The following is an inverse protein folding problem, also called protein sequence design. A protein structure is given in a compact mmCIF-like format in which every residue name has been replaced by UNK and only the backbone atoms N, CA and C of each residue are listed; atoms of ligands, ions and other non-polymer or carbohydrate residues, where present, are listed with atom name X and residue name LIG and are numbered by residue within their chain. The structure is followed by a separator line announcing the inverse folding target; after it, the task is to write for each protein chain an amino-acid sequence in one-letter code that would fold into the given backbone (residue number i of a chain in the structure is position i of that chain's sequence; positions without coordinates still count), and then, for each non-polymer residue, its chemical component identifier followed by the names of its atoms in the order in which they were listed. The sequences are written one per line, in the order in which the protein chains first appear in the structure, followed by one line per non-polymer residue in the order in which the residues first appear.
data_IF_080772323934
#
_entry.id   IF_080772323934
#
_cell.length_a   1.000
_cell.length_b   1.000
_cell.length_c   1.000
_cell.angle_alpha   90.00
_cell.angle_beta   90.00
_cell.angle_gamma   90.00
#
_symmetry.space_group_name_H-M   'P 1'
#
loop_
_entity.id
_entity.type
_entity.pdbx_description
1 polymer ?
#
# COMPACT_ATOMS: atom_id res chain seq x y z
N UNK A 1 30.61 3.72 15.55
CA UNK A 1 29.50 4.14 14.96
C UNK A 1 28.23 3.98 15.49
N UNK A 2 27.73 4.92 16.25
CA UNK A 2 26.44 4.84 16.90
C UNK A 2 24.96 4.18 16.04
N UNK A 3 24.92 3.09 15.83
CA UNK A 3 23.77 2.90 15.53
C UNK A 3 22.36 3.43 15.60
N UNK A 4 21.98 4.20 14.67
CA UNK A 4 20.42 4.63 14.55
C UNK A 4 19.15 3.40 15.31
N UNK A 5 19.03 3.76 16.46
CA UNK A 5 18.18 2.65 17.27
C UNK A 5 16.76 2.60 15.90
N UNK A 6 15.95 1.66 15.62
CA UNK A 6 14.85 1.89 14.86
C UNK A 6 13.87 2.44 15.26
N UNK A 7 12.74 2.59 16.62
CA UNK A 7 12.59 3.52 16.82
C UNK A 7 12.05 5.04 16.31
N UNK A 8 13.47 5.18 15.91
CA UNK A 8 13.89 6.53 15.77
C UNK A 8 13.62 7.08 14.28
N UNK A 9 13.07 6.14 13.47
CA UNK A 9 13.40 6.05 11.82
C UNK A 9 11.47 6.35 11.72
N UNK A 10 10.68 5.66 12.91
CA UNK A 10 9.03 6.32 12.75
C UNK A 10 9.36 8.15 13.17
N UNK A 11 10.01 8.42 14.09
CA UNK A 11 9.90 9.54 14.43
C UNK A 11 10.68 10.44 13.81
N UNK A 12 11.63 10.34 13.07
CA UNK A 12 12.36 10.76 11.73
C UNK A 12 11.28 11.08 10.67
N UNK A 13 10.59 9.86 10.54
CA UNK A 13 9.30 10.26 9.72
C UNK A 13 8.33 11.20 9.92
N UNK A 14 8.09 11.11 10.95
CA UNK A 14 6.95 11.96 11.52
C UNK A 14 7.13 13.74 11.52
N UNK A 15 8.85 13.89 12.16
CA UNK A 15 9.03 15.23 12.47
C UNK A 15 9.30 15.62 10.47
N UNK A 16 9.83 14.78 9.45
CA UNK A 16 9.71 14.93 8.21
C UNK A 16 8.55 15.34 7.40
N UNK A 17 7.27 14.58 7.69
CA UNK A 17 5.76 14.81 7.03
C UNK A 17 5.71 16.03 8.29
N UNK A 18 5.72 16.31 8.90
CA UNK A 18 5.04 17.28 9.73
C UNK A 18 6.21 18.74 9.82
N UNK A 19 7.63 18.62 9.00
CA UNK A 19 7.91 20.15 8.07
C UNK A 19 7.82 20.12 6.49
N UNK A 20 7.45 18.87 5.80
CA UNK A 20 6.48 19.16 4.81
C UNK A 20 4.86 20.11 4.99
N UNK A 21 4.51 19.54 5.77
CA UNK A 21 3.03 20.09 5.64
C UNK A 21 3.21 21.38 5.94
N UNK A 22 4.23 22.13 6.78
CA UNK A 22 4.33 23.15 7.20
C UNK A 22 4.73 24.31 5.69
N UNK A 23 5.82 23.58 5.05
CA UNK A 23 6.33 24.04 3.97
C UNK A 23 5.26 24.02 2.50
N UNK A 24 3.93 22.84 2.40
CA UNK A 24 3.31 23.23 1.91
C UNK A 24 1.44 23.44 1.96
N UNK A 25 1.94 24.23 2.86
CA UNK A 25 0.62 24.78 3.05
C UNK A 25 0.25 26.12 1.54
N UNK A 26 -0.62 24.98 0.78
CA UNK A 26 -0.62 25.78 -0.57
C UNK A 26 -0.35 24.96 -1.95
N UNK A 27 0.62 24.03 -1.41
CA UNK A 27 1.16 23.46 -2.96
C UNK A 27 0.20 21.94 -3.26
N UNK A 28 -0.51 21.55 -2.43
CA UNK A 28 -1.52 20.42 -2.37
C UNK A 28 -2.61 21.13 -2.46
N UNK A 29 -3.26 22.04 -2.71
CA UNK A 29 -4.15 22.75 -2.93
C UNK A 29 -4.50 23.64 -4.97
N UNK A 30 -3.15 23.53 -5.29
CA UNK A 30 -2.59 23.89 -6.80
C UNK A 30 -2.94 22.73 -7.98
N UNK A 31 -3.13 21.16 -7.19
CA UNK A 31 -3.13 19.99 -8.11
C UNK A 31 -5.11 19.44 -8.08
N UNK A 32 -5.80 19.93 -6.84
CA UNK A 32 -6.94 19.74 -6.95
C UNK A 32 -8.13 20.27 -7.69
N UNK A 33 -8.45 19.29 -8.66
CA UNK A 33 -9.27 19.91 -9.86
C UNK A 33 -8.33 20.24 -11.46
N UNK A 34 -7.13 20.00 -11.50
CA UNK A 34 -6.18 19.52 -12.50
C UNK A 34 -6.04 18.57 -12.93
N UNK A 35 -5.57 18.30 -14.66
CA UNK A 35 -5.28 17.37 -14.89
C UNK A 35 -4.02 16.71 -14.39
N UNK A 36 -4.07 14.88 -14.54
CA UNK A 36 -2.59 14.53 -13.68
C UNK A 36 -1.45 15.39 -14.35
N UNK A 37 -0.55 15.32 -13.18
CA UNK A 37 0.50 16.39 -13.22
C UNK A 37 1.83 15.51 -13.72
N UNK A 38 2.37 15.35 -14.44
CA UNK A 38 4.28 14.73 -14.61
C UNK A 38 4.59 14.36 -16.15
N UNK A 39 5.27 13.54 -16.20
CA UNK A 39 5.71 13.52 -17.45
C UNK A 39 6.45 11.91 -18.20
N UNK A 40 6.23 12.32 -19.54
CA UNK A 40 7.21 10.90 -20.31
C UNK A 40 5.73 10.48 -20.91
N UNK A 41 5.88 9.49 -21.40
CA UNK A 41 4.32 8.56 -22.34
C UNK A 41 3.54 8.41 -21.44
N UNK A 42 2.14 8.33 -21.82
CA UNK A 42 1.17 7.78 -21.07
C UNK A 42 0.95 6.14 -20.50
N UNK A 43 0.69 6.16 -19.26
CA UNK A 43 0.60 4.43 -18.94
C UNK A 43 -0.63 3.79 -19.19
N UNK A 44 -1.08 2.92 -18.72
CA UNK A 44 -2.19 2.14 -19.37
C UNK A 44 -3.44 2.70 -18.62
N UNK A 45 -2.77 3.68 -17.82
CA UNK A 45 -4.48 4.39 -16.88
C UNK A 45 -4.52 6.02 -17.65
N UNK A 46 -4.05 5.99 -18.79
CA UNK A 46 -3.77 7.42 -19.12
C UNK A 46 -2.73 8.49 -18.80
N UNK A 47 -2.20 8.48 -17.48
CA UNK A 47 -1.52 9.42 -16.64
C UNK A 47 -0.26 9.23 -17.52
N UNK A 48 0.74 10.38 -17.25
CA UNK A 48 1.92 10.70 -17.62
C UNK A 48 2.52 9.63 -17.04
N UNK A 49 3.24 8.84 -17.27
CA UNK A 49 4.24 7.61 -16.85
C UNK A 49 5.13 8.09 -15.10
N UNK A 50 5.70 8.84 -15.06
CA UNK A 50 6.52 9.72 -14.05
C UNK A 50 5.59 10.44 -13.56
N UNK A 51 4.61 10.52 -12.18
CA UNK A 51 4.39 11.51 -11.60
C UNK A 51 4.94 12.48 -11.29
N UNK A 52 4.29 14.12 -11.12
CA UNK A 52 5.02 15.20 -10.36
C UNK A 52 5.71 14.83 -9.31
N UNK A 53 7.09 15.58 -9.84
CA UNK A 53 8.00 15.50 -8.32
C UNK A 53 8.71 14.07 -7.64
N UNK A 54 8.36 13.20 -8.93
CA UNK A 54 8.98 11.88 -8.74
C UNK A 54 10.61 11.75 -9.92
N UNK A 55 11.09 10.79 -9.43
CA UNK A 55 12.45 9.97 -10.30
C UNK A 55 12.31 8.90 -10.47
N UNK A 56 12.28 8.69 -11.63
CA UNK A 56 12.95 7.01 -12.05
C UNK A 56 13.97 6.37 -11.18
N UNK A 57 14.05 5.34 -10.72
CA UNK A 57 14.84 4.38 -9.89
C UNK A 57 14.61 3.11 -10.47
N UNK A 58 16.22 2.48 -10.89
CA UNK A 58 16.03 0.96 -11.67
C UNK A 58 15.99 -0.20 -10.40
N UNK A 59 16.84 0.26 -8.88
CA UNK A 59 16.91 -0.84 -7.90
C UNK A 59 15.20 -0.65 -7.52
N UNK A 60 15.32 -1.28 -6.62
CA UNK A 60 13.69 -1.13 -5.59
C UNK A 60 14.29 -0.79 -4.07
N UNK A 61 14.19 0.51 -3.60
CA UNK A 61 14.45 0.91 -2.71
C UNK A 61 13.68 -0.05 -1.46
N UNK A 62 14.30 -0.29 -0.26
CA UNK A 62 13.31 -1.23 0.97
C UNK A 62 13.43 0.05 1.96
N UNK A 63 11.73 0.64 1.97
CA UNK A 63 11.18 1.57 3.42
C UNK A 63 10.73 0.09 3.80
N UNK A 64 10.72 0.20 5.26
CA UNK A 64 9.49 -0.21 6.51
C UNK A 64 9.60 0.65 7.42
N UNK A 65 8.69 0.08 8.69
CA UNK A 65 8.86 0.67 9.80
C UNK A 65 10.30 0.20 11.19
N UNK A 66 11.18 -0.45 10.35
CA UNK A 66 12.28 -0.79 10.74
C UNK A 66 12.84 -2.32 11.46
N UNK A 67 12.27 -2.67 11.51
CA UNK A 67 11.70 -4.49 11.81
C UNK A 67 11.01 -5.39 10.30
N UNK A 68 11.79 -6.47 9.87
CA UNK A 68 11.07 -7.02 8.89
C UNK A 68 10.26 -8.39 9.54
N UNK A 69 9.55 -8.62 9.12
CA UNK A 69 8.67 -10.04 9.71
C UNK A 69 9.36 -11.38 9.08
N UNK A 70 9.40 -12.61 9.90
CA UNK A 70 9.91 -13.44 9.02
C UNK A 70 8.93 -14.14 9.47
N UNK A 71 7.78 -14.45 8.58
CA UNK A 71 6.62 -15.06 8.32
C UNK A 71 6.76 -16.53 7.59
N UNK A 72 7.34 -17.64 8.35
CA UNK A 72 6.88 -19.32 7.88
C UNK A 72 5.48 -19.37 6.79
N UNK A 73 6.04 -19.76 5.62
CA UNK A 73 4.80 -20.04 5.00
C UNK A 73 3.85 -21.14 5.33
N UNK A 74 4.15 -21.89 5.99
CA UNK A 74 3.11 -23.08 7.11
C UNK A 74 2.30 -21.77 8.32
N UNK A 75 3.28 -21.21 8.60
CA UNK A 75 2.21 -20.01 9.86
C UNK A 75 1.49 -19.32 9.01
N UNK A 76 1.86 -18.35 7.58
CA UNK A 76 1.04 -17.39 7.47
C UNK A 76 -0.70 -17.72 7.12
N UNK A 77 -1.15 -16.75 7.49
CA UNK A 77 -2.48 -16.38 7.07
C UNK A 77 -3.06 -14.92 6.62
N UNK A 78 -3.99 -15.40 5.94
CA UNK A 78 -4.76 -14.04 5.43
C UNK A 78 -6.10 -14.15 6.24
N UNK A 79 -6.60 -13.49 7.46
CA UNK A 79 -7.70 -13.02 7.69
C UNK A 79 -8.68 -12.06 7.30
N UNK A 80 -9.58 -12.90 7.00
CA UNK A 80 -10.70 -11.50 5.80
C UNK A 80 -12.09 -11.37 6.95
N UNK A 81 -12.62 -10.21 7.41
CA UNK A 81 -14.02 -10.33 8.42
C UNK A 81 -14.24 -8.86 7.91
N UNK A 82 -14.81 -8.23 9.00
CA UNK A 82 -15.45 -6.89 9.23
C UNK A 82 -16.84 -7.29 9.07
N UNK A 83 -16.70 -5.54 8.22
CA UNK A 83 -18.80 -5.70 7.60
C UNK A 83 -18.53 -6.68 5.54
N UNK A 84 -18.95 -7.85 5.98
CA UNK A 84 -18.98 -8.86 5.41
C UNK A 84 -20.00 -10.15 5.59
N UNK A 85 -20.86 -10.99 4.44
CA UNK A 85 -21.12 -12.09 5.19
C UNK A 85 -20.62 -13.09 5.57
N UNK A 86 -19.55 -12.99 4.74
CA UNK A 86 -18.50 -14.86 5.45
C UNK A 86 -17.34 -13.94 5.17
N UNK A 87 -16.90 -14.41 6.75
CA UNK A 87 -15.41 -13.88 7.23
C UNK A 87 -14.97 -15.32 7.25
N UNK A 88 -13.55 -15.28 7.03
CA UNK A 88 -12.71 -16.38 6.52
C UNK A 88 -11.15 -16.48 6.71
N UNK A 89 -10.71 -17.12 7.01
CA UNK A 89 -8.89 -17.14 6.91
C UNK A 89 -8.49 -18.07 5.87
N UNK A 90 -7.13 -17.90 5.02
CA UNK A 90 -6.77 -18.69 3.96
C UNK A 90 -5.21 -18.82 4.62
N UNK A 91 -4.83 -20.28 4.58
CA UNK A 91 -3.91 -20.61 4.63
C UNK A 91 -2.94 -20.26 3.41
N UNK A 92 -1.39 -20.64 2.87
CA UNK A 92 -0.49 -20.51 2.24
C UNK A 92 -1.73 -20.95 0.74
N UNK A 93 -1.29 -22.38 1.43
CA UNK A 93 -2.02 -23.08 -0.29
C UNK A 93 -3.39 -23.24 -0.26
N UNK A 94 -4.23 -22.72 0.59
CA UNK A 94 -5.59 -22.16 0.09
C UNK A 94 -5.72 -20.51 -0.99
N UNK A 95 -4.54 -19.54 -0.29
CA UNK A 95 -4.14 -18.52 -0.93
C UNK A 95 -3.81 -18.76 -2.34
N UNK A 96 -2.52 -19.86 -2.61
CA UNK A 96 -2.23 -20.25 -3.88
C UNK A 96 -3.36 -21.02 -4.88
N UNK A 97 -4.46 -21.40 -4.31
CA UNK A 97 -5.22 -21.98 -5.12
C UNK A 97 -6.54 -20.85 -5.70
N UNK A 98 -6.33 -19.53 -5.22
CA UNK A 98 -6.95 -18.70 -5.46
C UNK A 98 -6.67 -18.75 -7.02
N UNK A 99 -7.74 -17.98 -7.87
CA UNK A 99 -7.26 -17.57 -9.30
C UNK A 99 -6.42 -16.49 -9.12
N UNK A 100 -5.26 -16.53 -10.01
CA UNK A 100 -3.80 -16.29 -10.03
C UNK A 100 -3.78 -15.51 -11.21
N UNK A 101 -3.40 -14.06 -11.08
CA UNK A 101 -2.84 -13.29 -12.38
C UNK A 101 -2.02 -12.80 -12.28
N UNK A 102 -1.09 -12.32 -13.74
CA UNK A 102 0.32 -12.15 -13.70
C UNK A 102 -0.72 -10.26 -14.16
N UNK A 103 0.54 -9.14 -13.72
CA UNK A 103 0.53 -7.73 -13.95
C UNK A 103 1.53 -7.00 -14.26
N UNK A 104 1.64 -6.44 -15.14
CA UNK A 104 2.94 -5.33 -15.09
C UNK A 104 2.31 -4.29 -14.62
N UNK A 105 2.51 -2.91 -13.65
CA UNK A 105 2.43 -2.18 -13.17
C UNK A 105 4.16 -1.03 -12.82
N UNK A 106 3.30 0.22 -12.34
CA UNK A 106 4.31 0.96 -11.99
C UNK A 106 4.65 1.15 -10.35
N UNK A 107 5.29 1.67 -9.98
CA UNK A 107 5.56 1.69 -8.52
C UNK A 107 6.06 3.18 -7.92
N UNK A 108 5.17 4.06 -6.93
CA UNK A 108 5.07 5.35 -6.93
C UNK A 108 5.54 5.33 -5.41
N UNK A 109 6.37 5.77 -4.76
CA UNK A 109 6.80 6.09 -3.56
C UNK A 109 7.02 7.19 -3.12
N UNK A 110 6.41 7.60 -2.13
CA UNK A 110 6.28 8.97 -1.67
C UNK A 110 7.23 9.81 -0.96
N UNK A 111 8.29 8.83 -1.13
CA UNK A 111 10.00 9.75 -0.94
C UNK A 111 10.48 9.56 -1.96
N UNK A 112 9.31 10.08 -3.35
CA UNK A 112 10.09 10.83 -4.61
C UNK A 112 10.43 10.14 -5.50
N UNK A 113 10.56 9.03 -5.52
CA UNK A 113 10.77 7.53 -6.18
C UNK A 113 9.70 6.81 -6.85
N UNK A 114 9.99 6.23 -8.12
CA UNK A 114 9.00 5.38 -9.09
C UNK A 114 9.74 4.67 -9.94
N UNK A 115 9.75 2.98 -9.55
CA UNK A 115 9.85 2.05 -10.47
C UNK A 115 8.40 1.45 -11.69
N UNK A 116 9.51 1.35 -12.66
CA UNK A 116 8.53 1.18 -13.61
C UNK A 116 8.85 -0.29 -14.12
N UNK A 117 7.69 -0.34 -15.01
CA UNK A 117 7.23 -2.02 -15.18
C UNK A 117 7.54 -3.09 -14.19
N UNK A 118 7.23 -3.11 -12.74
CA UNK A 118 7.58 -3.85 -12.33
C UNK A 118 6.31 -5.51 -12.94
N UNK A 119 7.08 -6.78 -12.84
CA UNK A 119 6.09 -7.37 -12.87
C UNK A 119 6.22 -8.37 -12.06
N UNK A 120 4.31 -8.64 -11.75
CA UNK A 120 3.61 -8.99 -10.43
C UNK A 120 2.96 -10.68 -10.77
N UNK A 121 2.76 -11.13 -9.91
CA UNK A 121 1.91 -12.65 -9.72
C UNK A 121 1.30 -12.49 -8.72
N UNK A 122 -0.10 -12.61 -8.17
CA UNK A 122 -0.72 -13.06 -7.38
C UNK A 122 -2.34 -13.12 -7.91
N UNK A 123 -3.03 -12.60 -6.36
CA UNK A 123 -4.65 -12.01 -6.30
C UNK A 123 -5.21 -11.50 -6.38
N UNK A 124 -6.37 -10.98 -7.32
CA UNK A 124 -7.13 -9.56 -7.22
C UNK A 124 -7.24 -9.68 -5.77
N UNK A 125 -7.55 -8.52 -5.51
CA UNK A 125 -8.64 -8.18 -4.21
C UNK A 125 -9.86 -8.46 -4.30
N UNK A 126 -9.98 -8.39 -5.45
CA UNK A 126 -11.49 -8.55 -5.91
C UNK A 126 -12.14 -9.76 -5.59
N UNK A 127 -10.90 -10.98 -6.27
CA UNK A 127 -11.30 -12.21 -5.48
C UNK A 127 -11.65 -12.51 -4.03
N UNK A 128 -11.05 -11.60 -3.54
CA UNK A 128 -11.10 -11.99 -1.53
C UNK A 128 -12.37 -11.01 -1.38
N UNK A 129 -12.67 -9.55 -2.10
CA UNK A 129 -14.19 -9.44 -1.83
C UNK A 129 -15.35 -10.36 -2.21
N UNK A 130 -14.84 -10.43 -3.14
CA UNK A 130 -16.76 -11.16 -3.93
C UNK A 130 -16.94 -12.53 -2.85
N UNK A 131 -15.59 -13.29 -2.50
CA UNK A 131 -15.71 -14.10 -1.54
C UNK A 131 -15.96 -13.83 -0.52
N UNK A 132 -15.71 -12.78 0.66
CA UNK A 132 -16.05 -12.05 1.52
C UNK A 132 -17.42 -12.04 1.32
N UNK A 133 -18.18 -11.38 0.49
CA UNK A 133 -19.81 -10.76 0.10
C UNK A 133 -19.49 -9.71 1.21
N UNK A 134 -18.83 -8.43 0.56
CA UNK A 134 -19.11 -7.51 1.60
C UNK A 134 -20.87 -6.64 1.69
N UNK A 135 -21.29 -6.39 3.18
CA UNK A 135 -22.27 -5.77 3.07
C UNK A 135 -22.77 -4.62 2.25
N UNK A 136 -24.22 -4.48 1.94
CA UNK A 136 -24.18 -3.19 1.49
C UNK A 136 -23.83 -1.71 1.84
N UNK A 137 -23.59 -1.73 3.13
CA UNK A 137 -23.21 -0.61 4.45
C UNK A 137 -21.45 -1.02 4.39
N UNK A 138 -21.02 -1.71 3.95
CA UNK A 138 -19.73 -1.30 3.66
C UNK A 138 -18.76 -0.78 2.58
N UNK A 139 -18.00 0.16 2.86
CA UNK A 139 -17.89 1.50 2.00
C UNK A 139 -16.19 1.35 1.83
N UNK A 140 -15.28 0.92 3.29
CA UNK A 140 -14.06 0.85 3.25
C UNK A 140 -13.75 -0.51 3.79
N UNK A 141 -12.13 -0.39 3.43
CA UNK A 141 -11.18 -1.51 3.68
C UNK A 141 -10.08 -1.31 4.71
N UNK A 142 -9.28 -2.00 5.88
CA UNK A 142 -8.40 -1.77 6.54
C UNK A 142 -7.81 -2.68 6.32
N UNK A 143 -6.59 -2.85 5.64
CA UNK A 143 -5.38 -3.76 5.48
C UNK A 143 -4.41 -3.66 6.92
N UNK A 144 -4.18 -4.65 7.40
CA UNK A 144 -3.19 -4.92 8.45
C UNK A 144 -1.74 -5.87 7.80
N UNK A 145 -0.84 -5.67 8.06
CA UNK A 145 0.86 -6.26 8.27
C UNK A 145 0.96 -7.19 9.59
N UNK A 146 1.67 -7.98 9.35
CA UNK A 146 2.76 -8.58 9.99
C UNK A 146 3.52 -7.78 10.95
N UNK A 147 3.97 -6.59 10.48
CA UNK A 147 4.60 -5.74 10.93
C UNK A 147 4.25 -4.87 11.99
N UNK A 148 5.12 -4.51 12.83
CA UNK A 148 4.71 -4.03 14.09
C UNK A 148 5.63 -2.09 13.86
N UNK A 149 5.03 -1.30 14.60
CA UNK A 149 6.40 -0.15 15.38
C UNK A 149 7.27 -0.60 15.83
N UNK A 150 8.44 -0.55 15.85
CA UNK A 150 9.07 -1.37 16.93
C UNK A 150 9.03 -0.72 18.57
N UNK A 151 9.42 -1.38 18.71
CA UNK A 151 9.47 -1.52 20.87
C UNK A 151 7.63 -1.04 21.07
N UNK A 152 6.84 -1.26 20.06
CA UNK A 152 5.20 -1.50 20.09
C UNK A 152 4.42 -2.46 19.59
N UNK A 153 3.26 -2.66 19.73
CA UNK A 153 2.10 -3.65 19.97
C UNK A 153 1.55 -2.76 18.52
N UNK A 154 1.70 -1.80 18.18
CA UNK A 154 1.02 -1.21 17.11
C UNK A 154 1.35 -1.33 15.55
N UNK A 155 0.51 -2.40 14.87
CA UNK A 155 0.40 -2.93 13.33
C UNK A 155 0.68 -2.03 12.66
N UNK A 156 1.25 -2.01 11.23
CA UNK A 156 1.10 -1.45 10.13
C UNK A 156 -0.24 -1.70 9.51
N UNK A 157 -1.26 -0.45 9.59
CA UNK A 157 -2.45 -0.82 8.68
C UNK A 157 -2.51 0.07 7.49
N UNK A 158 -2.86 0.33 6.67
CA UNK A 158 -3.61 1.42 5.84
C UNK A 158 -5.09 1.24 5.44
N UNK A 159 -5.59 2.17 4.80
CA UNK A 159 -7.27 1.94 4.44
C UNK A 159 -6.92 2.27 2.74
N UNK A 160 -8.20 1.49 2.37
CA UNK A 160 -9.12 2.35 1.21
C UNK A 160 -10.43 2.26 0.84
N UNK A 161 -11.19 3.57 0.41
CA UNK A 161 -12.64 3.05 -0.42
C UNK A 161 -12.44 1.66 -0.88
N UNK A 162 -13.63 0.62 -0.56
CA UNK A 162 -13.93 -0.82 -1.06
C UNK A 162 -13.99 -0.18 -2.41
N UNK A 163 -14.82 0.73 -3.21
CA UNK A 163 -14.72 0.93 -4.71
C UNK A 163 -12.90 0.98 -5.22
N UNK A 164 -12.33 1.38 -4.66
CA UNK A 164 -10.73 1.78 -5.45
C UNK A 164 -10.28 -0.10 -4.80
N UNK A 165 -10.55 -0.30 -3.80
CA UNK A 165 -9.70 -1.74 -3.27
C UNK A 165 -10.09 -2.75 -4.42
N UNK A 166 -11.46 -3.06 -5.00
CA UNK A 166 -12.16 -4.31 -5.70
C UNK A 166 -11.50 -3.41 -7.05
N UNK A 167 -10.59 -2.11 -7.76
CA UNK A 167 -10.23 -2.45 -8.86
C UNK A 167 -9.14 -3.14 -9.58
N UNK A 168 -9.13 -3.21 -10.29
CA UNK A 168 -8.27 -4.75 -11.33
C UNK A 168 -7.01 -4.46 -11.13
N UNK A 169 -5.90 -3.32 -10.87
CA UNK A 169 -4.80 -2.71 -10.50
C UNK A 169 -4.45 -3.61 -9.20
N UNK A 170 -5.29 -3.54 -7.80
CA UNK A 170 -5.16 -4.25 -7.01
C UNK A 170 -4.76 -5.79 -6.65
N UNK A 171 -3.94 -5.77 -6.05
CA UNK A 171 -3.28 -6.77 -5.94
C UNK A 171 -2.77 -7.62 -4.66
N UNK A 172 -2.80 -8.52 -4.20
CA UNK A 172 -1.86 -9.04 -2.96
C UNK A 172 -0.90 -10.35 -4.02
N UNK A 173 -0.12 -9.63 -3.86
CA UNK A 173 1.11 -10.04 -4.56
C UNK A 173 2.19 -11.53 -3.87
N UNK A 174 2.70 -12.42 -4.95
CA UNK A 174 3.50 -13.26 -3.82
C UNK A 174 4.88 -13.22 -4.71
N UNK A 175 4.44 -13.07 -5.93
CA UNK A 175 5.77 -12.86 -6.65
C UNK A 175 6.33 -11.65 -7.70
N UNK A 176 7.18 -11.43 -7.38
CA UNK A 176 8.13 -9.83 -8.06
C UNK A 176 9.03 -10.87 -9.19
N UNK A 177 9.11 -9.90 -10.65
CA UNK A 177 9.72 -10.32 -11.54
C UNK A 177 10.68 -11.88 -11.62
N UNK A 178 9.52 -12.56 -11.94
CA UNK A 178 9.40 -14.61 -11.88
C UNK A 178 10.09 -14.80 -10.70
N UNK A 179 10.16 -14.32 -9.55
CA UNK A 179 10.88 -15.11 -8.42
C UNK A 179 9.70 -14.48 -6.95
N UNK A 180 10.18 -15.85 -5.88
CA UNK A 180 9.13 -15.52 -4.74
C UNK A 180 9.47 -13.97 -4.71
N UNK A 181 8.42 -13.18 -4.06
CA UNK A 181 8.86 -11.90 -3.22
C UNK A 181 9.55 -11.92 -2.00
N UNK A 182 10.18 -10.98 -2.35
CA UNK A 182 11.31 -10.79 -1.35
C UNK A 182 11.21 -10.28 -0.19
N UNK A 183 11.58 -10.97 0.96
CA UNK A 183 11.42 -10.69 2.52
C UNK A 183 11.29 -9.37 3.00
N UNK A 184 11.98 -8.63 2.72
CA UNK A 184 12.66 -6.68 2.92
C UNK A 184 11.21 -5.75 2.09
N UNK A 185 10.70 -6.61 0.75
CA UNK A 185 9.58 -5.98 0.34
C UNK A 185 7.93 -6.26 0.32
N UNK A 186 8.34 -7.30 1.56
CA UNK A 186 6.98 -7.55 1.99
C UNK A 186 6.57 -9.08 2.07
N UNK A 187 7.46 -10.37 1.48
CA UNK A 187 7.40 -11.36 1.54
C UNK A 187 6.51 -11.96 2.57
N UNK A 188 6.02 -13.47 2.21
CA UNK A 188 5.53 -13.83 1.34
C UNK A 188 4.25 -13.05 0.58
N UNK A 189 3.65 -12.09 1.17
CA UNK A 189 2.41 -11.81 0.46
C UNK A 189 2.45 -9.96 0.65
N UNK A 190 2.56 -9.29 0.05
CA UNK A 190 2.07 -8.28 -0.23
C UNK A 190 0.66 -7.78 -0.85
N UNK A 191 0.09 -6.49 -0.62
CA UNK A 191 -0.37 -5.44 -1.50
C UNK A 191 -0.21 -4.44 -2.44
N UNK A 192 -0.35 -4.22 -3.22
CA UNK A 192 -0.04 -3.30 -4.23
C UNK A 192 -1.05 -1.95 -4.44
N UNK A 193 -0.80 -1.14 -4.80
CA UNK A 193 -1.89 -0.30 -5.07
C UNK A 193 -1.43 0.71 -6.58
N UNK A 194 -1.56 0.11 -7.55
CA UNK A 194 -0.54 0.94 -8.53
C UNK A 194 -0.30 2.19 -8.49
N UNK A 195 -2.07 2.73 -9.07
CA UNK A 195 -2.48 4.20 -8.87
C UNK A 195 -2.76 5.21 -7.90
N UNK A 196 -1.76 4.49 -6.43
CA UNK A 196 -1.47 5.38 -5.06
C UNK A 196 -0.22 5.12 -4.70
N UNK A 197 0.21 6.09 -4.03
CA UNK A 197 1.75 6.02 -3.18
C UNK A 197 1.56 4.85 -2.51
N UNK A 198 2.86 4.49 -2.76
CA UNK A 198 2.98 2.96 -2.09
C UNK A 198 2.92 2.47 -0.86
N UNK A 199 2.35 3.26 0.08
CA UNK A 199 2.42 3.25 1.12
C UNK A 199 0.53 2.87 1.72
N UNK A 200 -0.05 2.93 0.24
CA UNK A 200 -1.51 2.49 0.48
C UNK A 200 -1.31 0.63 0.41
N UNK A 201 -0.03 0.23 -0.03
CA UNK A 201 0.15 -0.88 -0.05
C UNK A 201 0.71 -1.92 0.53
N UNK A 202 0.11 -2.41 1.60
CA UNK A 202 0.95 -3.66 3.32
C UNK A 202 1.49 -4.54 2.86
N UNK A 203 2.46 -4.21 3.39
CA UNK A 203 3.75 -5.21 3.29
C UNK A 203 3.32 -6.04 4.17
N UNK A 204 3.79 -7.38 3.76
CA UNK A 204 3.68 -8.66 4.96
C UNK A 204 2.26 -9.12 5.48
N UNK A 205 1.27 -8.89 4.44
CA UNK A 205 -0.14 -8.51 4.71
C UNK A 205 -0.67 -9.98 5.51
N UNK A 206 -1.85 -9.47 6.20
CA UNK A 206 -2.11 -10.86 7.14
C UNK A 206 -3.35 -10.51 7.87
N UNK A 207 -4.31 -9.82 7.44
CA UNK A 207 -5.80 -9.06 7.62
C UNK A 207 -6.27 -7.82 6.71
N UNK A 208 -7.75 -8.31 6.42
CA UNK A 208 -8.42 -7.17 5.50
C UNK A 208 -9.62 -7.36 6.65
N UNK A 209 -10.10 -6.21 6.94
CA UNK A 209 -11.36 -5.87 7.01
C UNK A 209 -12.05 -5.26 6.48
N UNK A 210 -13.24 -5.15 5.91
CA UNK A 210 -14.10 -4.31 5.52
C UNK A 210 -14.90 -3.28 6.78
N UNK A 211 -15.22 -2.27 6.28
CA UNK A 211 -15.90 -1.27 7.43
C UNK A 211 -17.13 -0.31 6.80
N UNK A 212 -17.70 0.13 7.39
CA UNK A 212 -18.63 1.06 6.86
C UNK A 212 -18.44 2.70 6.98
N UNK A 213 -17.27 2.67 8.09
CA UNK A 213 -16.62 4.46 8.21
C UNK A 213 -15.69 4.21 7.56
N UNK A 214 -14.64 5.10 7.42
CA UNK A 214 -13.23 5.31 6.92
C UNK A 214 -12.41 5.10 8.58
N UNK A 215 -11.29 4.50 8.08
CA UNK A 215 -10.66 4.24 9.35
C UNK A 215 -9.32 4.49 8.66
N UNK A 216 -8.77 5.70 9.14
CA UNK A 216 -7.43 5.75 9.25
C UNK A 216 -6.08 5.05 9.17
N UNK A 217 -5.28 4.93 8.48
CA UNK A 217 -3.87 4.06 8.71
C UNK A 217 -3.12 4.20 9.31
N UNK A 218 -1.57 3.45 9.54
CA UNK A 218 -0.25 4.08 10.62
C UNK A 218 0.26 5.28 9.68
N UNK A 219 -0.08 5.50 8.36
CA UNK A 219 0.49 6.64 7.99
C UNK A 219 -0.43 7.89 7.77
N UNK A 220 -2.00 7.56 7.77
CA UNK A 220 -2.47 8.67 7.45
C UNK A 220 -3.15 9.33 8.64
N UNK A 221 -2.83 8.59 9.53
CA UNK A 221 -3.26 9.35 10.99
C UNK A 221 -1.53 10.41 11.56
N UNK A 222 -0.42 9.88 10.94
CA UNK A 222 0.53 10.68 11.10
C UNK A 222 0.63 11.84 9.99
N UNK A 223 -0.01 12.10 9.18
CA UNK A 223 -0.03 13.31 8.30
C UNK A 223 0.05 13.02 6.91
N UNK A 224 0.26 11.55 6.55
CA UNK A 224 -0.11 11.23 4.84
C UNK A 224 -1.34 11.49 4.20
N UNK A 225 -1.45 11.73 3.25
CA UNK A 225 -2.82 11.63 2.55
C UNK A 225 -3.62 10.90 2.70
N UNK A 226 -4.89 11.06 2.79
CA UNK A 226 -5.85 9.87 2.73
C UNK A 226 -6.00 9.13 1.56
N UNK A 227 -6.02 9.79 0.22
CA UNK A 227 -5.77 9.64 -1.12
C UNK A 227 -5.51 9.09 -1.75
N UNK A 228 -3.87 9.60 -1.44
CA UNK A 228 -2.87 9.17 -1.92
C UNK A 228 -2.47 9.52 -3.06
N UNK A 229 -2.70 10.57 -4.08
CA UNK A 229 -2.58 10.32 -5.64
C UNK A 229 -1.31 10.65 -5.82
N UNK A 230 -0.41 10.00 -6.74
CA UNK A 230 0.75 10.60 -7.07
C UNK A 230 1.08 11.39 -8.46
N UNK A 231 -0.07 11.53 -9.09
CA UNK A 231 -0.02 12.27 -10.34
C UNK A 231 -1.09 13.65 -9.67
N UNK A 232 -1.24 14.02 -8.40
CA UNK A 232 -1.98 15.37 -7.59
C UNK A 232 -0.89 15.45 -6.88
N UNK A 233 0.06 14.99 -6.69
CA UNK A 233 1.26 15.12 -5.43
C UNK A 233 0.29 14.99 -3.97
N UNK A 234 0.05 14.10 -3.56
CA UNK A 234 -1.01 14.34 -2.71
C UNK A 234 -0.22 13.85 -1.75
N UNK A 235 1.00 14.17 -1.24
CA UNK A 235 1.25 13.32 -0.44
C UNK A 235 0.68 13.83 1.56
N UNK A 236 0.85 14.74 1.69
CA UNK A 236 0.16 14.80 2.88
C UNK A 236 -0.98 15.36 3.30
N UNK A 237 -1.56 14.75 4.42
CA UNK A 237 -3.25 15.54 4.95
C UNK A 237 -3.15 17.04 4.88
N UNK A 238 -4.19 18.00 4.21
CA UNK A 238 -4.29 19.14 4.29
C UNK A 238 -5.41 19.55 5.63
N UNK A 239 -5.86 18.32 6.16
CA UNK A 239 -6.70 18.45 7.45
C UNK A 239 -6.22 18.81 8.89
#
# INVERSE_FOLDING_TARGET
MSGVTKPDLVARREEYIRRQIALDKGVDVQFRGQPPQGTGPRNREGMPQLPVGQHEVKNWPVLDLGEQPSVDLKDWRLQVGGQCENSFTLTWDEFLALPQVEDTSDFHCVTTWSRFNNHWKGVRFRTIAERAVPRADAAHVLCTGYDFMPGSYIPYTTNLPLARAVEDDVLLVHTWEGAPLPREHGGPCRMITPKLYAWKGTKWIRKIEFLTEDQKGFWEIRGYSNSAEPWFNDRYSTE
#
